data_IF_249445163511
#
_entry.id   IF_249445163511
#
_cell.length_a   1.000
_cell.length_b   1.000
_cell.length_c   1.000
_cell.angle_alpha   90.00
_cell.angle_beta   90.00
_cell.angle_gamma   90.00
#
_symmetry.space_group_name_H-M   'P 1'
#
loop_
_entity.id
_entity.type
_entity.pdbx_description
1 polymer ?
#
# COMPACT_ATOMS: atom_id res chain seq x y z
N UNK A 1 -57.22 36.46 -42.00
CA UNK A 1 -55.67 35.71 -41.99
C UNK A 1 -54.51 36.72 -42.08
N UNK A 2 -53.97 37.23 -40.61
CA UNK A 2 -52.87 37.38 -40.87
C UNK A 2 -51.58 36.79 -40.40
N UNK A 3 -50.54 35.64 -41.27
CA UNK A 3 -49.69 35.06 -40.62
C UNK A 3 -48.19 35.91 -39.60
N UNK A 4 -48.51 35.57 -38.23
CA UNK A 4 -47.47 35.94 -37.36
C UNK A 4 -46.13 35.11 -38.34
N UNK A 5 -45.24 35.35 -38.84
CA UNK A 5 -43.71 34.68 -38.53
C UNK A 5 -43.29 35.58 -37.80
N UNK A 6 -43.05 34.84 -36.35
CA UNK A 6 -42.16 35.64 -35.27
C UNK A 6 -40.58 35.89 -35.98
N UNK A 7 -40.37 37.21 -35.74
CA UNK A 7 -39.39 37.60 -36.00
C UNK A 7 -38.27 37.53 -35.33
N UNK A 8 -37.10 36.06 -35.76
CA UNK A 8 -36.14 35.49 -35.16
C UNK A 8 -35.54 37.24 -34.54
N UNK A 9 -35.28 36.91 -33.74
CA UNK A 9 -33.77 37.57 -32.91
C UNK A 9 -32.60 37.27 -33.00
N UNK A 10 -31.62 37.35 -34.08
CA UNK A 10 -30.82 37.15 -34.51
C UNK A 10 -29.60 37.21 -33.86
N UNK A 11 -29.48 38.24 -32.99
CA UNK A 11 -28.46 38.98 -31.89
C UNK A 11 -28.84 37.62 -30.62
N UNK A 12 -29.99 37.83 -30.13
CA UNK A 12 -29.95 36.21 -29.01
C UNK A 12 -29.84 34.89 -29.00
N UNK A 13 -29.80 34.84 -30.45
CA UNK A 13 -29.41 33.13 -31.08
C UNK A 13 -27.91 33.02 -31.23
N UNK A 14 -27.18 34.21 -31.28
CA UNK A 14 -25.67 34.33 -31.17
C UNK A 14 -25.09 34.23 -29.96
N UNK A 15 -25.53 35.40 -29.32
CA UNK A 15 -25.52 35.26 -27.54
C UNK A 15 -25.43 33.65 -27.27
N UNK A 16 -26.87 33.17 -27.64
CA UNK A 16 -26.74 32.15 -27.19
C UNK A 16 -25.51 30.78 -27.60
N UNK A 17 -25.66 31.37 -28.57
CA UNK A 17 -24.21 30.38 -29.27
C UNK A 17 -22.88 30.78 -28.88
N UNK A 18 -22.67 31.48 -28.78
CA UNK A 18 -21.68 31.83 -27.88
C UNK A 18 -21.72 31.22 -26.17
N UNK A 19 -22.64 31.36 -25.59
CA UNK A 19 -22.67 30.78 -24.18
C UNK A 19 -22.47 29.50 -24.40
N UNK A 20 -23.34 28.76 -25.25
CA UNK A 20 -23.05 27.50 -25.83
C UNK A 20 -21.51 27.05 -25.89
N UNK A 21 -20.83 27.69 -26.87
CA UNK A 21 -19.08 27.74 -26.70
C UNK A 21 -18.53 27.87 -25.53
N UNK A 22 -18.50 28.85 -24.83
CA UNK A 22 -17.98 28.75 -23.46
C UNK A 22 -17.90 27.73 -22.47
N UNK A 23 -19.56 27.39 -22.53
CA UNK A 23 -19.66 26.15 -21.64
C UNK A 23 -19.16 25.00 -22.20
N UNK A 24 -19.26 24.68 -23.56
CA UNK A 24 -18.31 23.41 -23.99
C UNK A 24 -16.82 23.39 -23.59
N UNK A 25 -16.29 24.90 -24.09
CA UNK A 25 -14.72 25.25 -23.85
C UNK A 25 -14.24 24.89 -22.22
N UNK A 26 -15.23 25.43 -21.13
CA UNK A 26 -14.95 25.30 -19.96
C UNK A 26 -14.89 24.23 -19.55
N UNK A 27 -16.31 23.60 -19.68
CA UNK A 27 -16.40 21.70 -19.69
C UNK A 27 -15.10 21.02 -20.19
N UNK A 28 -14.27 21.10 -21.56
CA UNK A 28 -13.11 20.46 -21.94
C UNK A 28 -12.08 20.68 -21.01
N UNK A 29 -11.91 22.34 -20.46
CA UNK A 29 -10.75 22.37 -19.83
C UNK A 29 -11.22 21.57 -18.04
N UNK A 30 -12.24 21.23 -17.58
CA UNK A 30 -12.28 21.13 -16.15
C UNK A 30 -12.04 19.27 -16.74
N UNK A 31 -12.48 18.66 -17.73
CA UNK A 31 -12.33 17.39 -18.12
C UNK A 31 -10.90 17.37 -18.78
N UNK A 32 -10.28 17.70 -19.28
CA UNK A 32 -8.74 17.43 -19.40
C UNK A 32 -8.02 17.80 -18.06
N UNK A 33 -8.17 18.78 -17.24
CA UNK A 33 -7.43 19.05 -15.71
C UNK A 33 -7.57 17.76 -14.82
N UNK A 34 -9.23 17.38 -14.87
CA UNK A 34 -9.60 15.90 -13.78
C UNK A 34 -9.06 14.52 -14.19
N UNK A 35 -8.82 14.66 -15.63
CA UNK A 35 -7.99 13.63 -16.38
C UNK A 35 -6.17 13.68 -15.84
N UNK A 36 -5.77 15.02 -15.68
CA UNK A 36 -4.57 15.22 -15.62
C UNK A 36 -3.97 14.57 -14.11
N UNK A 37 -5.34 15.14 -13.32
CA UNK A 37 -5.05 15.03 -11.59
C UNK A 37 -5.06 13.64 -11.61
N UNK A 38 -5.85 13.21 -12.24
CA UNK A 38 -6.33 11.03 -11.89
C UNK A 38 -5.04 10.60 -11.81
N UNK A 39 -4.26 11.18 -13.45
CA UNK A 39 -3.16 10.44 -13.42
C UNK A 39 -1.63 10.56 -13.01
N UNK A 40 -1.59 11.72 -12.43
CA UNK A 40 -0.69 11.94 -11.03
C UNK A 40 -1.18 11.42 -9.97
N UNK A 41 -2.34 11.43 -9.38
CA UNK A 41 -2.68 10.37 -8.25
C UNK A 41 -2.24 8.88 -8.64
N UNK A 42 -2.72 8.66 -9.26
CA UNK A 42 -2.23 7.12 -10.15
C UNK A 42 -0.64 7.06 -10.32
N UNK A 43 -0.09 7.92 -10.63
CA UNK A 43 1.50 7.16 -10.24
C UNK A 43 2.08 7.89 -8.83
N UNK A 44 1.53 8.58 -8.24
CA UNK A 44 1.76 8.75 -7.02
C UNK A 44 1.12 7.32 -5.95
N UNK A 45 0.48 7.11 -6.32
CA UNK A 45 0.13 5.81 -5.58
C UNK A 45 0.71 4.77 -6.24
N UNK A 46 1.04 4.25 -6.77
CA UNK A 46 2.21 3.26 -7.48
C UNK A 46 3.20 3.27 -7.32
N UNK A 47 4.02 4.45 -6.30
CA UNK A 47 5.06 4.74 -6.27
C UNK A 47 5.38 4.69 -4.52
N UNK A 48 3.97 5.09 -4.20
CA UNK A 48 3.83 4.72 -2.21
C UNK A 48 3.87 3.25 -2.36
N UNK A 49 2.91 2.65 -3.33
CA UNK A 49 2.93 1.20 -3.16
C UNK A 49 4.11 0.58 -3.19
N UNK A 50 4.96 0.30 -3.72
CA UNK A 50 6.04 0.31 -4.17
C UNK A 50 7.55 0.35 -3.34
N UNK A 51 7.17 1.36 -3.15
CA UNK A 51 8.03 2.07 -1.36
C UNK A 51 7.29 1.34 -0.50
N UNK A 52 6.22 0.82 0.64
CA UNK A 52 5.76 0.06 1.06
C UNK A 52 5.97 -1.82 0.71
N UNK A 53 6.75 -1.99 -0.07
CA UNK A 53 6.11 -3.31 -0.73
C UNK A 53 7.81 -3.53 -0.46
N UNK A 54 8.45 -3.00 -0.80
CA UNK A 54 10.26 -2.47 -0.16
C UNK A 54 10.52 -2.57 1.15
N UNK A 55 10.14 -2.02 1.88
CA UNK A 55 10.15 -2.33 3.33
C UNK A 55 9.70 -3.03 4.03
N UNK A 56 7.83 -3.60 3.12
CA UNK A 56 7.29 -4.93 4.44
C UNK A 56 8.14 -6.36 3.96
N UNK A 57 8.71 -6.17 2.53
CA UNK A 57 9.53 -7.10 2.59
C UNK A 57 10.62 -7.26 3.18
N UNK A 58 11.71 -5.89 3.46
CA UNK A 58 12.53 -5.98 4.59
C UNK A 58 12.25 -6.30 5.93
N UNK A 59 11.21 -5.79 6.31
CA UNK A 59 10.61 -6.47 7.70
C UNK A 59 10.45 -7.44 7.92
N UNK A 60 10.05 -8.34 7.09
CA UNK A 60 9.31 -9.61 6.85
C UNK A 60 10.30 -10.45 7.21
N UNK A 61 11.33 -10.10 6.40
CA UNK A 61 12.82 -11.10 6.21
C UNK A 61 13.32 -10.86 7.58
N UNK A 62 13.61 -9.88 8.15
CA UNK A 62 14.17 -9.64 9.55
C UNK A 62 13.46 -10.24 10.07
N UNK A 63 12.18 -10.46 10.54
CA UNK A 63 11.57 -11.43 11.38
C UNK A 63 10.75 -12.55 11.19
N UNK A 64 11.16 -12.95 9.45
CA UNK A 64 11.21 -14.44 9.90
C UNK A 64 12.99 -14.95 9.96
N UNK A 65 13.77 -14.45 10.09
CA UNK A 65 15.19 -14.74 10.05
C UNK A 65 15.57 -14.93 11.24
N UNK A 66 14.55 -14.09 12.26
CA UNK A 66 14.75 -14.81 13.73
C UNK A 66 14.36 -15.62 14.15
N UNK A 67 13.29 -16.29 13.54
CA UNK A 67 12.77 -17.65 13.70
C UNK A 67 13.23 -18.67 12.98
N UNK A 68 13.94 -18.31 12.35
CA UNK A 68 15.21 -19.45 10.98
C UNK A 68 16.09 -18.81 10.46
N UNK A 69 17.39 -19.18 11.05
CA UNK A 69 18.38 -18.11 10.38
C UNK A 69 19.09 -19.04 9.32
N UNK A 70 18.57 -20.08 8.82
CA UNK A 70 18.68 -20.35 7.09
C UNK A 70 17.83 -20.11 6.44
N UNK A 71 16.97 -19.49 6.65
CA UNK A 71 16.06 -18.59 5.85
C UNK A 71 17.06 -17.84 4.36
N UNK A 72 17.23 -17.38 4.72
CA UNK A 72 18.53 -16.78 3.39
C UNK A 72 19.43 -17.83 2.63
N UNK A 73 19.48 -19.11 3.32
CA UNK A 73 19.51 -20.25 2.09
C UNK A 73 18.46 -20.92 1.55
N UNK A 74 17.53 -21.12 1.90
CA UNK A 74 16.72 -21.33 1.56
C UNK A 74 15.41 -20.36 0.54
N UNK A 75 15.44 -19.41 0.76
CA UNK A 75 14.90 -18.86 -0.66
C UNK A 75 16.22 -18.21 -1.55
N UNK A 76 17.34 -18.81 -1.57
CA UNK A 76 18.72 -18.55 -2.41
C UNK A 76 19.30 -17.09 -2.29
N UNK A 77 19.23 -16.40 -1.39
CA UNK A 77 19.47 -14.77 -1.55
C UNK A 77 19.91 -14.95 -0.09
N UNK A 78 20.41 -13.24 -0.48
CA UNK A 78 21.54 -12.76 0.68
C UNK A 78 20.39 -11.31 1.57
N UNK A 79 19.84 -10.77 2.70
CA UNK A 79 19.71 -10.11 2.85
C UNK A 79 20.04 -8.42 2.20
N UNK A 80 21.54 -8.99 2.09
CA UNK A 80 22.41 -7.60 1.55
C UNK A 80 21.85 -7.37 0.47
N UNK A 81 21.64 -8.45 -0.55
CA UNK A 81 21.82 -8.04 -2.00
C UNK A 81 20.34 -7.74 -2.23
N UNK A 82 18.98 -8.18 -1.09
CA UNK A 82 17.45 -7.97 -1.45
C UNK A 82 17.75 -6.32 -0.80
N UNK A 83 18.49 -6.09 0.02
CA UNK A 83 18.45 -4.32 0.56
C UNK A 83 18.86 -3.58 -0.70
N UNK A 84 19.98 -4.19 -1.46
CA UNK A 84 20.46 -3.09 -2.45
C UNK A 84 19.80 -3.39 -3.28
N UNK A 85 19.17 -4.49 -3.65
CA UNK A 85 18.00 -4.35 -4.62
C UNK A 85 16.84 -2.92 -4.45
N UNK A 86 16.50 -3.35 -3.34
CA UNK A 86 15.46 -2.56 -2.63
C UNK A 86 15.45 -1.21 -1.89
N UNK A 87 16.69 -0.79 -2.19
CA UNK A 87 17.33 0.90 -1.57
C UNK A 87 16.98 1.97 -2.63
N UNK A 88 16.65 1.99 -4.03
CA UNK A 88 15.55 2.82 -4.42
C UNK A 88 14.58 2.04 -5.36
N UNK A 89 13.60 1.68 -5.00
CA UNK A 89 12.20 0.87 -5.39
C UNK A 89 12.08 1.75 -6.73
N UNK A 90 12.05 2.90 -7.07
CA UNK A 90 11.26 3.66 -7.91
C UNK A 90 11.98 3.75 -8.86
N UNK A 91 13.35 3.71 -8.97
CA UNK A 91 14.69 3.38 -9.96
C UNK A 91 14.31 2.37 -11.03
N UNK A 92 13.75 0.88 -10.30
CA UNK A 92 13.82 -0.45 -10.68
C UNK A 92 12.59 -0.18 -12.10
N UNK A 93 13.34 -0.83 -12.96
CA UNK A 93 12.41 -1.21 -14.34
C UNK A 93 11.33 -2.02 -13.89
N UNK A 94 10.58 -2.29 -15.15
CA UNK A 94 9.21 -2.79 -14.96
C UNK A 94 9.47 -4.69 -14.56
N UNK A 95 11.09 -5.22 -15.14
CA UNK A 95 11.42 -6.62 -15.70
C UNK A 95 11.85 -6.79 -14.19
N UNK A 96 12.45 -6.11 -13.27
CA UNK A 96 13.36 -5.63 -11.86
C UNK A 96 12.34 -6.11 -10.65
N UNK A 97 11.28 -4.92 -11.20
CA UNK A 97 9.82 -5.00 -10.50
C UNK A 97 9.24 -6.36 -10.66
N UNK A 98 9.09 -6.62 -11.46
CA UNK A 98 8.62 -8.47 -11.78
C UNK A 98 9.71 -9.35 -10.92
N UNK A 99 10.78 -9.46 -10.40
CA UNK A 99 11.98 -10.29 -9.70
C UNK A 99 11.24 -9.96 -8.46
N UNK A 100 11.62 -8.60 -8.34
CA UNK A 100 10.95 -8.32 -6.67
C UNK A 100 9.41 -8.89 -6.25
N UNK A 101 8.85 -8.88 -6.79
CA UNK A 101 7.10 -9.26 -6.28
C UNK A 101 7.55 -10.87 -6.58
N UNK A 102 8.46 -11.82 -7.62
CA UNK A 102 8.57 -13.19 -7.46
C UNK A 102 9.35 -13.88 -6.10
N UNK A 103 10.17 -12.91 -5.73
CA UNK A 103 10.63 -13.30 -4.20
C UNK A 103 9.40 -12.43 -3.33
N UNK A 104 8.73 -11.45 -2.93
CA UNK A 104 7.77 -11.64 -2.62
C UNK A 104 6.69 -12.30 -2.40
N UNK A 105 6.26 -13.49 -3.38
CA UNK A 105 5.89 -14.65 -3.63
C UNK A 105 6.30 -15.93 -3.15
N UNK A 106 7.72 -16.02 -2.77
CA UNK A 106 8.47 -16.93 -2.24
C UNK A 106 8.61 -16.65 -0.67
N UNK A 107 8.79 -15.56 -0.36
CA UNK A 107 8.39 -15.17 0.93
C UNK A 107 7.49 -15.46 1.82
N UNK A 108 6.00 -15.09 1.22
CA UNK A 108 4.88 -15.55 1.67
C UNK A 108 4.55 -16.95 1.42
N UNK A 109 4.35 -17.68 0.33
CA UNK A 109 4.92 -19.14 0.27
C UNK A 109 5.74 -19.62 1.63
N UNK A 110 7.28 -18.98 2.02
CA UNK A 110 7.81 -19.63 3.47
C UNK A 110 6.96 -19.54 4.39
N UNK A 111 6.18 -18.30 4.38
CA UNK A 111 5.81 -17.61 5.55
C UNK A 111 4.71 -18.50 6.49
N UNK A 112 3.89 -18.89 4.86
CA UNK A 112 2.57 -20.03 5.08
C UNK A 112 3.21 -21.44 5.30
N UNK A 113 4.00 -22.49 4.77
CA UNK A 113 4.96 -23.36 5.09
C UNK A 113 5.33 -22.88 6.65
N UNK A 114 5.67 -22.40 6.98
CA UNK A 114 6.46 -21.79 8.63
C UNK A 114 5.93 -21.96 9.54
N UNK A 115 4.14 -20.83 9.13
CA UNK A 115 3.20 -21.19 10.22
C UNK A 115 2.93 -22.25 10.27
N UNK A 116 2.83 -23.37 9.17
CA UNK A 116 1.81 -24.40 9.73
C UNK A 116 3.01 -25.47 10.45
N UNK A 117 4.30 -25.06 10.46
CA UNK A 117 4.86 -25.81 11.11
C UNK A 117 5.36 -25.72 12.89
N UNK A 118 5.15 -24.00 13.10
CA UNK A 118 4.37 -23.70 14.68
C UNK A 118 3.46 -24.53 14.68
N UNK A 119 3.60 -25.26 16.15
CA UNK A 119 2.80 -26.02 17.26
C UNK A 119 1.74 -24.19 17.47
N UNK A 120 0.43 -24.59 17.70
CA UNK A 120 -0.48 -23.70 17.99
C UNK A 120 -0.02 -23.29 19.81
N UNK A 121 0.92 -22.50 19.42
CA UNK A 121 1.01 -21.80 21.08
C UNK A 121 -0.30 -21.92 22.37
N UNK A 122 -0.71 -23.14 22.56
CA UNK A 122 -2.33 -22.90 23.91
C UNK A 122 -1.84 -21.30 24.08
N UNK A 123 -3.03 -20.75 24.39
CA UNK A 123 -2.61 -19.17 24.72
C UNK A 123 -2.44 -19.11 26.17
N UNK A 124 -3.26 -20.18 27.30
CA UNK A 124 -2.66 -20.78 28.19
C UNK A 124 -1.53 -20.91 28.64
N UNK A 125 -0.48 -21.79 27.85
CA UNK A 125 1.12 -21.58 27.65
C UNK A 125 1.58 -20.36 27.95
N UNK A 126 1.40 -18.95 26.99
CA UNK A 126 2.07 -18.06 26.63
C UNK A 126 1.84 -17.44 27.93
N UNK A 127 0.34 -17.21 28.30
CA UNK A 127 -0.03 -17.14 29.95
C UNK A 127 0.56 -17.51 30.94
N UNK A 128 0.96 -18.65 31.27
CA UNK A 128 1.88 -19.44 32.25
C UNK A 128 3.16 -18.97 32.32
N UNK A 129 3.74 -19.03 31.13
CA UNK A 129 4.93 -18.01 30.65
C UNK A 129 5.32 -17.11 31.19
N UNK A 130 4.82 -16.12 30.98
CA UNK A 130 4.27 -14.78 31.41
C UNK A 130 4.03 -14.78 32.83
N UNK A 131 3.43 -15.24 33.31
CA UNK A 131 3.31 -15.51 34.76
C UNK A 131 4.38 -15.95 35.96
N UNK A 132 5.52 -17.03 35.12
CA UNK A 132 6.17 -17.46 35.79
C UNK A 132 7.12 -16.43 35.62
N UNK A 133 7.52 -15.64 34.38
CA UNK A 133 8.22 -14.29 34.43
C UNK A 133 8.44 -13.44 35.72
N UNK A 134 6.84 -13.29 36.07
CA UNK A 134 6.63 -12.22 37.00
C UNK A 134 6.31 -13.01 38.21
N UNK A 135 6.53 -14.08 38.81
CA UNK A 135 6.04 -14.57 39.96
C UNK A 135 7.30 -13.53 40.98
N UNK A 136 8.35 -13.47 40.81
CA UNK A 136 9.31 -12.65 41.50
C UNK A 136 9.27 -11.16 40.95
N UNK A 137 8.69 -10.49 40.36
CA UNK A 137 8.18 -9.05 40.19
C UNK A 137 7.49 -8.78 41.48
N UNK A 138 7.85 -7.99 42.52
CA UNK A 138 7.34 -7.80 43.45
C UNK A 138 6.79 -6.29 43.26
N UNK A 139 6.47 -5.66 42.03
CA UNK A 139 5.87 -4.19 42.23
C UNK A 139 6.36 -3.78 40.78
N UNK A 140 5.75 -4.03 39.72
CA UNK A 140 6.21 -2.59 38.65
C UNK A 140 5.16 -1.59 37.80
N UNK A 141 5.88 -0.62 38.77
CA UNK A 141 4.84 0.36 38.65
C UNK A 141 5.09 1.32 37.50
N UNK A 142 5.94 0.72 36.07
CA UNK A 142 5.87 1.45 35.14
C UNK A 142 4.78 0.55 33.86
N UNK A 143 4.57 -0.77 34.26
CA UNK A 143 3.76 -1.40 33.56
C UNK A 143 2.30 -1.28 33.95
N UNK A 144 1.65 -0.83 34.79
CA UNK A 144 0.50 -0.34 34.99
C UNK A 144 -0.23 -1.57 35.79
N UNK A 145 0.30 -2.86 35.84
CA UNK A 145 -0.48 -4.01 36.08
C UNK A 145 -0.38 -3.82 37.64
N UNK A 146 -1.28 -4.48 38.29
CA UNK A 146 -1.94 -4.54 39.53
C UNK A 146 -1.93 -6.30 39.60
N UNK A 147 -1.40 -7.00 40.62
CA UNK A 147 -1.47 -8.61 40.94
C UNK A 147 -3.00 -8.13 41.33
N UNK A 148 -3.96 -9.02 40.68
CA UNK A 148 -5.26 -9.51 41.24
C UNK A 148 -5.05 -10.68 42.13
N UNK A 149 -4.96 -10.43 43.48
CA UNK A 149 -5.50 -11.50 44.61
C UNK A 149 -6.39 -12.70 43.93
#
# INVERSE_FOLDING_TARGET
MSGLMPKTNFTKVEESLIQGLDKLNIKKIIDSTSKDINEKRALDETRINKRKTAIYMISELKRLHKNDERIYLKLGTNLSHIKKMLEHPLKLNAEEWGNVLKLLDKIEAYKRAFAQTIKEVNNEEMVEKERKKQSDKRFNIQEKWLPID
#
